data_IF_212772279220
#
_entry.id   IF_212772279220
#
_cell.length_a   1.000
_cell.length_b   1.000
_cell.length_c   1.000
_cell.angle_alpha   90.00
_cell.angle_beta   90.00
_cell.angle_gamma   90.00
#
_symmetry.space_group_name_H-M   'P 1'
#
loop_
_entity.id
_entity.type
_entity.pdbx_description
1 polymer ?
#
# COMPACT_ATOMS: atom_id res chain seq x y z
N UNK A 1 3.97 -4.91 -17.55
CA UNK A 1 4.30 -4.47 -16.55
C UNK A 1 3.14 -4.67 -15.62
N UNK A 2 2.35 -5.52 -15.83
CA UNK A 2 1.12 -6.08 -15.16
C UNK A 2 1.09 -6.27 -13.20
N UNK A 3 2.26 -5.94 -12.68
CA UNK A 3 2.39 -5.81 -11.45
C UNK A 3 2.45 -4.67 -11.23
N UNK A 4 3.24 -3.79 -11.92
CA UNK A 4 3.99 -2.28 -11.33
C UNK A 4 2.87 -1.35 -10.63
N UNK A 5 2.32 -0.76 -9.29
CA UNK A 5 1.51 0.10 -9.19
C UNK A 5 2.28 1.44 -8.63
N UNK A 6 3.66 1.27 -8.95
CA UNK A 6 4.64 2.56 -8.90
C UNK A 6 4.85 3.54 -10.35
N UNK A 7 5.07 2.26 -11.39
CA UNK A 7 4.94 2.89 -12.94
C UNK A 7 3.87 2.77 -13.39
N UNK A 8 3.95 4.23 -13.97
CA UNK A 8 2.51 4.72 -14.60
C UNK A 8 2.25 3.85 -16.17
N UNK A 9 3.48 4.11 -16.65
CA UNK A 9 3.99 3.37 -18.27
C UNK A 9 5.07 2.60 -18.72
N UNK A 10 5.26 2.09 -19.24
CA UNK A 10 6.50 1.93 -20.12
C UNK A 10 6.42 2.04 -21.07
N UNK A 11 7.57 3.13 -22.54
CA UNK A 11 7.52 3.29 -23.47
C UNK A 11 8.97 2.97 -23.96
N UNK A 12 9.01 2.23 -25.56
CA UNK A 12 10.02 2.03 -26.02
C UNK A 12 10.33 3.41 -26.88
N UNK A 13 11.91 4.04 -25.75
CA UNK A 13 12.52 4.80 -26.63
C UNK A 13 13.09 4.83 -28.00
N UNK A 14 12.47 6.05 -28.71
CA UNK A 14 13.32 6.03 -30.05
C UNK A 14 13.99 7.41 -30.28
N UNK A 15 13.98 8.10 -29.55
CA UNK A 15 14.71 9.91 -29.71
C UNK A 15 14.71 10.52 -28.46
N UNK A 16 15.38 11.27 -28.35
CA UNK A 16 15.14 12.24 -27.14
C UNK A 16 16.06 13.62 -27.27
N UNK A 17 16.20 14.63 -26.33
CA UNK A 17 16.73 15.63 -26.59
C UNK A 17 16.25 16.76 -25.68
N UNK A 18 17.08 17.93 -25.57
CA UNK A 18 16.48 18.98 -25.13
C UNK A 18 15.83 20.48 -25.77
N UNK A 19 15.99 19.79 -26.98
CA UNK A 19 15.31 20.74 -28.06
C UNK A 19 15.04 20.07 -29.04
N UNK A 20 13.64 20.34 -29.72
CA UNK A 20 13.05 19.88 -30.99
C UNK A 20 14.18 19.58 -31.94
N UNK A 21 15.22 19.96 -32.10
CA UNK A 21 16.36 19.96 -32.94
C UNK A 21 16.79 18.53 -32.66
N UNK A 22 17.57 18.93 -31.40
CA UNK A 22 18.15 17.44 -30.86
C UNK A 22 17.46 16.48 -31.03
N UNK A 23 16.18 16.50 -30.80
CA UNK A 23 15.20 15.12 -30.68
C UNK A 23 15.21 14.86 -32.12
N UNK A 24 14.87 15.37 -33.20
CA UNK A 24 14.12 15.20 -34.36
C UNK A 24 16.14 14.24 -34.73
N UNK A 25 17.17 15.17 -34.61
CA UNK A 25 18.34 14.12 -34.81
C UNK A 25 18.38 13.27 -34.40
N UNK A 26 17.57 13.20 -33.22
CA UNK A 26 18.04 11.71 -31.87
C UNK A 26 16.95 10.45 -32.70
N UNK A 27 15.98 11.03 -33.42
CA UNK A 27 15.13 9.88 -34.26
C UNK A 27 15.40 9.69 -35.35
N UNK A 28 15.89 10.75 -36.01
CA UNK A 28 16.64 10.42 -37.42
C UNK A 28 18.11 9.33 -37.33
N UNK A 29 18.80 9.18 -36.17
CA UNK A 29 19.49 8.32 -36.03
C UNK A 29 19.15 6.90 -35.30
N UNK A 30 17.92 6.94 -35.16
CA UNK A 30 16.89 5.43 -34.33
C UNK A 30 17.19 4.78 -35.72
N UNK A 31 17.69 2.92 -35.78
CA UNK A 31 17.38 2.16 -36.64
C UNK A 31 15.83 2.05 -37.20
N UNK A 32 15.90 2.34 -38.34
CA UNK A 32 14.76 2.70 -39.56
C UNK A 32 14.06 1.06 -39.46
N UNK A 33 14.88 -0.25 -39.64
CA UNK A 33 14.04 -1.41 -39.27
C UNK A 33 13.35 -1.65 -38.26
N UNK A 34 13.69 -0.70 -36.83
CA UNK A 34 12.52 -1.43 -35.84
C UNK A 34 11.68 -0.16 -35.73
N UNK A 35 11.60 1.47 -36.31
CA UNK A 35 10.20 1.56 -36.37
C UNK A 35 9.73 1.16 -37.47
N UNK A 36 9.82 0.66 -38.78
CA UNK A 36 9.26 0.40 -39.91
C UNK A 36 8.02 -0.66 -39.81
N UNK A 37 8.26 -1.65 -38.56
CA UNK A 37 6.66 -2.70 -38.70
C UNK A 37 5.99 -2.17 -37.95
N UNK A 38 6.27 -0.56 -37.13
CA UNK A 38 4.72 0.12 -36.83
C UNK A 38 4.38 1.24 -37.35
N UNK A 39 4.85 1.71 -38.66
CA UNK A 39 4.48 2.57 -38.96
C UNK A 39 4.13 2.44 -40.53
N UNK A 40 3.79 1.32 -40.79
CA UNK A 40 3.15 0.61 -42.53
C UNK A 40 1.53 1.38 -42.74
N UNK A 41 1.75 1.43 -44.31
CA UNK A 41 -0.27 1.84 -44.60
C UNK A 41 -0.80 1.39 -44.32
N UNK A 42 -1.32 -0.01 -43.67
CA UNK A 42 -2.01 -0.87 -43.28
C UNK A 42 -2.07 -0.73 -41.84
N UNK A 43 -1.58 0.01 -41.48
CA UNK A 43 -1.73 -0.09 -39.54
C UNK A 43 -2.56 1.43 -39.32
N UNK A 44 -2.75 1.30 -38.08
CA UNK A 44 -3.47 2.94 -37.12
C UNK A 44 -2.33 3.09 -36.40
N UNK A 45 -2.65 4.03 -35.92
CA UNK A 45 -1.98 4.88 -35.09
C UNK A 45 -2.53 6.46 -34.62
N UNK A 46 -2.25 6.19 -32.86
CA UNK A 46 -2.17 7.71 -32.84
C UNK A 46 -1.33 8.26 -32.08
N UNK A 47 -0.88 9.79 -31.54
CA UNK A 47 0.53 9.91 -31.07
C UNK A 47 -0.45 10.80 -30.06
N UNK A 48 0.01 10.37 -28.76
CA UNK A 48 -0.08 11.13 -27.37
C UNK A 48 0.71 12.47 -26.56
N UNK A 49 0.45 13.14 -26.48
CA UNK A 49 1.43 14.54 -26.24
C UNK A 49 1.35 14.38 -24.07
N UNK A 50 2.15 14.00 -23.47
CA UNK A 50 2.36 14.07 -22.38
C UNK A 50 3.07 14.93 -21.98
N UNK A 51 2.77 15.96 -20.88
CA UNK A 51 3.53 16.89 -20.35
C UNK A 51 4.04 16.38 -18.49
N UNK A 52 5.28 16.79 -18.13
CA UNK A 52 5.04 16.61 -16.76
C UNK A 52 5.19 18.40 -16.42
N UNK A 53 4.44 18.74 -15.16
CA UNK A 53 4.90 20.01 -14.52
C UNK A 53 4.27 21.13 -15.50
N UNK A 54 3.38 20.82 -16.53
CA UNK A 54 2.81 21.72 -17.59
C UNK A 54 1.52 21.21 -17.92
N UNK A 55 0.33 22.27 -17.86
CA UNK A 55 -0.50 21.46 -18.74
C UNK A 55 -0.65 22.15 -20.04
N UNK A 56 -0.89 21.63 -21.37
CA UNK A 56 -0.94 22.29 -22.67
C UNK A 56 -2.56 22.11 -23.02
N UNK A 57 -2.42 23.79 -23.89
CA UNK A 57 -3.94 23.77 -24.27
C UNK A 57 -4.01 22.27 -25.47
N UNK A 58 -5.33 22.29 -26.44
CA UNK A 58 -5.41 21.22 -27.36
C UNK A 58 -5.02 22.10 -28.57
N UNK A 59 -4.95 23.07 -28.84
CA UNK A 59 -4.16 23.92 -30.16
C UNK A 59 -2.68 23.34 -29.75
N UNK A 60 -2.10 23.88 -28.71
CA UNK A 60 -0.54 23.40 -28.64
C UNK A 60 -0.16 21.57 -28.37
N UNK A 61 -1.11 21.08 -28.23
CA UNK A 61 -0.78 19.48 -28.51
C UNK A 61 -0.91 19.10 -30.13
N UNK A 62 -1.76 19.85 -30.99
CA UNK A 62 -2.00 19.17 -32.21
C UNK A 62 -0.56 20.04 -33.03
N UNK A 63 -0.13 21.19 -32.77
CA UNK A 63 1.19 21.78 -33.16
C UNK A 63 2.47 20.68 -32.65
N UNK A 64 2.29 20.30 -30.97
CA UNK A 64 3.47 19.30 -31.31
C UNK A 64 3.31 17.74 -32.31
N UNK A 65 2.20 17.96 -32.55
CA UNK A 65 2.04 16.33 -33.49
C UNK A 65 2.61 16.58 -34.65
N UNK A 66 1.98 17.83 -35.39
CA UNK A 66 2.59 18.59 -36.21
C UNK A 66 3.92 18.56 -36.81
N UNK A 67 4.80 19.62 -35.87
CA UNK A 67 6.10 19.72 -35.87
C UNK A 67 6.66 18.29 -36.03
N UNK A 68 5.98 17.05 -35.59
CA UNK A 68 6.71 15.61 -36.31
C UNK A 68 6.71 15.26 -37.57
N UNK A 69 5.64 15.66 -38.42
CA UNK A 69 5.24 15.44 -39.45
C UNK A 69 6.69 14.50 -40.27
N UNK A 70 8.01 15.26 -40.03
CA UNK A 70 9.40 14.54 -40.41
C UNK A 70 9.44 13.23 -40.48
N UNK A 71 8.61 12.43 -39.30
CA UNK A 71 8.52 10.60 -39.28
C UNK A 71 7.93 10.12 -40.75
N UNK A 72 8.74 9.21 -40.98
CA UNK A 72 8.17 8.83 -42.27
C UNK A 72 6.57 7.44 -41.52
N UNK A 73 5.67 8.08 -41.31
CA UNK A 73 4.38 7.36 -40.77
C UNK A 73 3.48 7.29 -42.41
N UNK A 74 3.52 6.14 -42.26
CA UNK A 74 2.31 5.62 -43.88
C UNK A 74 1.05 5.29 -43.31
N UNK A 75 1.35 4.87 -42.07
CA UNK A 75 -0.01 4.45 -41.40
C UNK A 75 -1.63 5.40 -41.32
N UNK A 76 -2.80 5.15 -41.21
CA UNK A 76 -4.11 5.94 -40.80
C UNK A 76 -4.37 6.23 -39.42
N UNK A 77 -4.57 7.53 -39.11
CA UNK A 77 -4.73 8.11 -37.88
C UNK A 77 -6.27 7.16 -37.21
N UNK A 78 -6.16 6.66 -36.11
CA UNK A 78 -7.32 6.65 -35.25
C UNK A 78 -7.30 6.71 -33.76
N UNK A 79 -8.18 7.54 -33.59
CA UNK A 79 -8.09 8.01 -31.42
C UNK A 79 -8.45 7.28 -31.19
N UNK A 80 -9.90 6.27 -31.73
CA UNK A 80 -10.00 5.21 -30.53
C UNK A 80 -9.70 4.03 -30.49
N UNK A 81 -9.63 3.29 -31.08
CA UNK A 81 -8.74 2.03 -31.76
C UNK A 81 -7.86 2.24 -32.35
N UNK A 82 -6.73 2.87 -31.85
CA UNK A 82 -5.54 2.27 -32.66
C UNK A 82 -4.52 1.13 -32.73
N UNK A 83 -3.87 0.35 -33.67
CA UNK A 83 -2.94 -0.50 -33.41
C UNK A 83 -1.72 -0.32 -32.82
N UNK A 84 -1.42 1.17 -33.37
CA UNK A 84 0.08 1.42 -32.19
C UNK A 84 -0.21 2.94 -31.88
N UNK A 85 0.29 3.03 -30.42
CA UNK A 85 0.42 4.37 -29.69
C UNK A 85 1.87 4.80 -29.92
N UNK A 86 1.56 6.07 -30.18
CA UNK A 86 2.55 7.02 -29.65
C UNK A 86 2.94 7.78 -29.09
N UNK A 87 4.10 8.41 -28.07
CA UNK A 87 3.90 9.31 -27.17
C UNK A 87 5.13 10.74 -26.88
N UNK A 88 5.08 11.35 -27.10
CA UNK A 88 5.67 12.76 -27.07
C UNK A 88 5.15 13.02 -25.30
N UNK A 89 6.60 12.87 -25.07
CA UNK A 89 6.64 13.17 -23.19
C UNK A 89 7.72 14.40 -23.42
N UNK A 90 7.05 15.66 -22.88
CA UNK A 90 7.92 16.89 -22.61
C UNK A 90 7.94 16.77 -20.58
N UNK A 91 9.24 16.96 -20.19
CA UNK A 91 9.48 17.35 -19.10
C UNK A 91 9.64 18.74 -18.98
N UNK A 92 9.29 19.42 -18.13
CA UNK A 92 9.02 20.94 -17.45
C UNK A 92 9.53 21.09 -16.19
N UNK A 93 10.66 20.13 -15.90
CA UNK A 93 10.94 20.00 -14.12
C UNK A 93 10.18 19.73 -13.20
N UNK A 94 10.82 19.77 -12.07
CA UNK A 94 9.91 19.69 -10.98
C UNK A 94 9.48 20.72 -9.66
N UNK A 95 9.63 22.15 -10.30
CA UNK A 95 9.23 23.41 -9.32
C UNK A 95 7.73 23.42 -10.12
N UNK A 96 6.81 23.37 -9.39
CA UNK A 96 5.29 23.61 -9.86
C UNK A 96 5.65 25.41 -10.01
N UNK A 97 6.02 26.07 -9.45
CA UNK A 97 5.90 27.73 -8.96
C UNK A 97 6.81 28.25 -10.49
N UNK A 98 8.11 27.40 -11.06
CA UNK A 98 8.59 28.09 -11.87
C UNK A 98 8.60 27.67 -12.72
N UNK A 99 7.84 27.17 -13.81
CA UNK A 99 7.44 26.57 -14.91
C UNK A 99 7.64 26.83 -16.21
N UNK A 100 9.54 26.49 -16.51
CA UNK A 100 9.61 26.78 -18.23
C UNK A 100 8.99 26.88 -19.20
N UNK A 101 9.39 28.07 -20.21
CA UNK A 101 8.60 28.04 -21.38
C UNK A 101 8.50 27.00 -22.11
N UNK A 102 9.69 26.49 -22.74
CA UNK A 102 10.20 25.41 -23.37
C UNK A 102 10.36 23.93 -22.00
N UNK A 103 10.36 22.78 -22.61
CA UNK A 103 10.86 21.47 -21.87
C UNK A 103 12.19 21.20 -21.64
N UNK A 104 12.69 20.93 -20.47
CA UNK A 104 13.81 20.61 -20.17
C UNK A 104 14.56 19.67 -21.04
N UNK A 105 13.73 18.46 -21.20
CA UNK A 105 13.83 17.50 -22.06
C UNK A 105 12.46 17.13 -22.48
N UNK A 106 12.45 16.35 -23.86
CA UNK A 106 11.78 15.77 -24.22
C UNK A 106 12.01 14.21 -25.31
N UNK A 107 11.45 13.60 -25.03
CA UNK A 107 11.34 12.13 -25.42
C UNK A 107 10.06 11.48 -26.23
N UNK A 108 10.08 10.76 -26.96
CA UNK A 108 9.35 10.33 -28.40
C UNK A 108 9.90 8.52 -28.41
N UNK A 109 8.72 8.07 -28.48
CA UNK A 109 8.74 6.62 -28.44
C UNK A 109 7.20 5.77 -28.43
N UNK A 110 7.47 4.50 -28.62
CA UNK A 110 6.09 3.65 -28.67
C UNK A 110 6.01 3.25 -27.03
N UNK A 111 4.78 3.28 -27.32
CA UNK A 111 3.68 2.57 -25.72
C UNK A 111 3.75 1.72 -26.27
N UNK A 112 4.15 0.50 -24.86
CA UNK A 112 4.59 -0.84 -24.52
C UNK A 112 2.92 -1.41 -23.78
N UNK A 113 3.48 -0.57 -22.50
CA UNK A 113 2.26 -1.26 -21.67
C UNK A 113 1.92 -0.56 -20.10
N UNK A 114 0.76 -0.35 -19.81
CA UNK A 114 0.40 0.79 -18.79
C UNK A 114 1.32 -0.20 -17.49
N UNK A 115 1.25 0.35 -16.36
CA UNK A 115 1.05 0.06 -14.58
C UNK A 115 0.09 -0.26 -14.37
N UNK A 116 -0.32 -0.55 -12.97
CA UNK A 116 -1.46 -1.22 -12.75
C UNK A 116 -2.02 0.21 -11.65
N UNK A 117 -1.89 1.30 -11.69
CA UNK A 117 -1.81 2.29 -10.74
C UNK A 117 -3.06 2.38 -9.89
N UNK A 118 -4.34 1.96 -11.38
CA UNK A 118 -5.32 1.97 -10.65
C UNK A 118 -6.24 1.05 -9.70
N UNK A 119 -5.11 -0.02 -9.66
CA UNK A 119 -5.46 -0.93 -8.73
C UNK A 119 -5.60 0.07 -7.10
N UNK A 120 -4.89 1.06 -7.04
CA UNK A 120 -5.03 1.40 -5.98
C UNK A 120 -6.36 2.35 -5.50
N UNK A 121 -6.57 2.51 -6.76
CA UNK A 121 -8.05 3.40 -6.20
C UNK A 121 -8.72 2.40 -6.17
N UNK A 122 -9.05 1.31 -6.95
CA UNK A 122 -10.55 0.81 -6.51
C UNK A 122 -9.93 -0.27 -5.16
N UNK A 123 -9.23 -0.82 -4.99
CA UNK A 123 -9.05 -1.26 -3.69
C UNK A 123 -8.54 -0.54 -2.53
N UNK A 124 -8.82 1.22 -2.53
CA UNK A 124 -9.09 1.98 -1.80
C UNK A 124 -10.04 1.23 -0.39
N UNK A 125 -9.06 2.01 0.80
CA UNK A 125 -10.06 1.32 2.10
C UNK A 125 -11.29 2.39 2.16
N UNK A 126 -11.67 3.29 1.23
CA UNK A 126 -12.93 3.77 1.19
C UNK A 126 -14.31 3.11 0.65
N UNK A 127 -14.03 1.87 -0.18
CA UNK A 127 -14.61 1.07 -0.80
C UNK A 127 -14.67 0.06 -0.26
N UNK A 128 -14.10 -0.31 0.80
CA UNK A 128 -14.42 -1.79 2.07
C UNK A 128 -15.61 -1.48 2.56
N UNK A 129 -16.43 -2.98 2.34
CA UNK A 129 -17.33 -3.46 3.48
C UNK A 129 -17.07 -2.50 4.59
N UNK A 130 -15.89 -3.24 5.49
CA UNK A 130 -15.40 -3.39 6.62
C UNK A 130 -14.37 -2.31 6.79
N UNK A 131 -13.59 -1.34 7.71
CA UNK A 131 -13.37 0.06 8.00
C UNK A 131 -12.41 -0.41 9.07
N UNK A 132 -11.32 -0.47 9.70
CA UNK A 132 -10.48 -0.43 10.81
C UNK A 132 -9.18 0.44 11.12
N UNK A 133 -9.37 1.11 12.41
CA UNK A 133 -8.22 2.35 12.51
C UNK A 133 -6.90 1.30 12.05
N UNK A 134 -6.83 0.73 11.44
CA UNK A 134 -5.33 0.07 11.63
C UNK A 134 -5.38 -1.15 10.00
N UNK A 135 -6.21 -0.41 9.11
CA UNK A 135 -6.16 -0.60 7.92
C UNK A 135 -4.77 -0.14 6.89
N UNK A 136 -4.37 -0.82 6.47
CA UNK A 136 -2.94 0.01 5.96
C UNK A 136 -3.85 0.08 4.08
N UNK A 137 -2.82 1.01 3.86
CA UNK A 137 -3.17 1.74 2.51
C UNK A 137 -2.78 0.74 1.58
N UNK A 138 -3.77 1.15 0.45
CA UNK A 138 -3.96 0.23 -0.19
C UNK A 138 -2.11 -0.08 -1.79
N UNK A 139 -1.98 1.17 -1.91
CA UNK A 139 -0.99 1.55 -2.84
C UNK A 139 0.67 0.51 -1.86
N UNK A 140 0.68 1.18 -0.73
CA UNK A 140 1.59 0.17 0.38
C UNK A 140 1.34 -1.13 0.00
N UNK A 141 0.34 -2.14 0.37
CA UNK A 141 0.04 -3.02 0.62
C UNK A 141 0.19 -3.99 -1.18
N UNK A 142 -0.05 -3.48 -1.97
CA UNK A 142 0.19 -3.97 -3.21
C UNK A 142 1.96 -3.46 -3.52
N UNK A 143 2.70 -2.99 -2.71
CA UNK A 143 4.15 -2.96 -3.42
C UNK A 143 4.72 -4.02 -2.34
N UNK A 144 4.55 -4.44 -0.89
CA UNK A 144 4.34 -5.25 0.22
C UNK A 144 4.40 -6.32 -0.36
N UNK A 145 2.72 -6.79 -1.54
CA UNK A 145 2.79 -8.24 -1.86
C UNK A 145 3.81 -8.65 -3.41
N UNK A 146 3.95 -7.67 -3.84
CA UNK A 146 5.06 -7.22 -5.01
C UNK A 146 6.30 -7.63 -4.65
N UNK A 147 7.25 -6.87 -3.33
CA UNK A 147 8.16 -7.68 -2.90
C UNK A 147 8.20 -9.05 -2.36
N UNK A 148 7.31 -9.36 -1.71
CA UNK A 148 7.17 -10.44 -1.58
C UNK A 148 7.27 -11.70 -2.02
N UNK A 149 6.87 -11.19 -3.72
CA UNK A 149 6.97 -12.05 -5.01
C UNK A 149 5.90 -12.86 -4.99
N UNK A 150 4.41 -12.88 -4.35
CA UNK A 150 3.84 -13.61 -4.53
C UNK A 150 3.24 -14.12 -5.63
N UNK A 151 2.79 -14.97 -5.83
CA UNK A 151 2.74 -15.82 -7.65
C UNK A 151 1.38 -16.69 -7.24
N UNK A 152 0.41 -16.89 -8.08
CA UNK A 152 -0.41 -17.75 -8.59
C UNK A 152 -0.02 -18.66 -7.51
N UNK A 153 -1.07 -19.52 -6.88
CA UNK A 153 -0.84 -20.86 -6.15
C UNK A 153 0.58 -20.47 -4.94
N UNK A 154 0.46 -19.39 -4.68
CA UNK A 154 1.48 -18.97 -3.46
C UNK A 154 0.21 -19.20 -2.52
N UNK A 155 1.17 -20.06 -0.93
CA UNK A 155 0.18 -19.64 0.00
C UNK A 155 0.78 -18.89 1.03
N UNK A 156 0.11 -17.41 1.28
CA UNK A 156 0.77 -16.54 1.40
C UNK A 156 0.18 -16.35 3.05
N UNK A 157 0.94 -15.94 4.07
CA UNK A 157 0.70 -15.50 5.68
C UNK A 157 0.83 -14.25 6.39
N UNK A 158 0.10 -13.67 6.63
CA UNK A 158 -0.06 -12.49 7.71
C UNK A 158 -0.45 -12.97 9.58
N UNK A 159 0.44 -12.83 10.10
CA UNK A 159 0.72 -13.80 11.27
C UNK A 159 -0.64 -12.06 12.53
N UNK A 160 -0.60 -10.93 11.91
CA UNK A 160 -0.99 -9.87 12.03
C UNK A 160 -1.94 -9.06 11.74
N UNK A 161 -2.91 -9.57 10.67
CA UNK A 161 -3.66 -9.63 9.47
C UNK A 161 -4.83 -8.03 9.73
N UNK A 162 -4.88 -7.61 11.31
CA UNK A 162 -5.75 -6.82 11.35
C UNK A 162 -7.37 -6.58 10.60
N UNK A 163 -7.36 -5.24 9.72
CA UNK A 163 -8.41 -5.79 8.31
C UNK A 163 -7.73 -6.19 7.56
N UNK A 164 -7.41 -7.51 7.25
CA UNK A 164 -6.43 -7.68 5.72
C UNK A 164 -6.32 -7.06 4.80
N UNK A 165 -5.74 -5.97 4.64
CA UNK A 165 -5.48 -5.17 4.02
C UNK A 165 -3.82 -5.63 2.96
N UNK A 166 -3.26 -6.54 3.73
CA UNK A 166 -1.95 -6.77 2.68
C UNK A 166 -2.51 -8.08 2.51
N UNK A 167 -3.76 -8.96 2.90
CA UNK A 167 -3.92 -10.00 1.81
C UNK A 167 -4.81 -10.04 0.84
N UNK A 168 -5.78 -8.77 1.23
CA UNK A 168 -6.32 -8.09 0.15
C UNK A 168 -5.61 -8.40 -1.13
N UNK A 169 -4.38 -7.37 -1.11
CA UNK A 169 -3.56 -6.67 -1.84
C UNK A 169 -3.03 -8.27 -2.62
N UNK A 170 -2.56 -8.95 -1.96
CA UNK A 170 -1.87 -10.08 -2.31
C UNK A 170 -2.84 -10.92 -3.02
N UNK A 171 -3.95 -11.14 -3.07
CA UNK A 171 -5.11 -12.05 -3.50
C UNK A 171 -5.62 -11.74 -5.16
N UNK A 172 -5.30 -10.11 -5.51
CA UNK A 172 -5.06 -9.43 -6.90
C UNK A 172 -4.48 -10.73 -7.76
N UNK A 173 -3.32 -11.06 -7.56
CA UNK A 173 -2.11 -11.72 -7.90
C UNK A 173 -2.58 -13.27 -8.23
N UNK A 174 -3.77 -13.55 -7.37
CA UNK A 174 -4.19 -14.98 -7.83
C UNK A 174 -3.14 -16.42 -6.68
N UNK A 175 -2.61 -15.49 -5.41
CA UNK A 175 -2.62 -16.51 -4.17
C UNK A 175 -3.54 -16.92 -3.73
N UNK A 176 -3.31 -18.45 -2.87
CA UNK A 176 -4.38 -19.04 -1.59
C UNK A 176 -3.99 -18.43 -0.19
N UNK A 177 -4.17 -17.75 0.38
CA UNK A 177 -4.14 -16.68 1.08
C UNK A 177 -4.56 -17.53 2.57
N UNK A 178 -3.53 -17.85 3.81
CA UNK A 178 -4.04 -17.79 5.29
C UNK A 178 -3.92 -17.20 6.00
N UNK A 179 -4.84 -17.10 6.91
CA UNK A 179 -4.79 -16.12 8.10
C UNK A 179 -4.74 -16.77 9.37
N UNK A 180 -3.46 -15.96 9.98
CA UNK A 180 -4.06 -16.13 11.82
C UNK A 180 -3.87 -14.48 12.80
N UNK A 181 -4.78 -14.66 13.08
CA UNK A 181 -5.20 -13.36 14.27
C UNK A 181 -5.25 -13.74 15.83
N UNK A 182 -4.47 -12.90 16.46
CA UNK A 182 -5.01 -12.56 17.82
C UNK A 182 -6.21 -11.88 17.93
N UNK A 183 -7.29 -12.39 17.81
CA UNK A 183 -8.66 -11.41 18.16
C UNK A 183 -8.59 -10.55 16.69
N UNK A 184 -9.65 -11.18 15.88
CA UNK A 184 -10.83 -10.41 15.20
C UNK A 184 -10.92 -11.20 13.73
N UNK A 185 -11.94 -11.68 13.34
CA UNK A 185 -12.47 -12.45 12.11
C UNK A 185 -12.56 -11.32 10.92
N UNK A 186 -12.35 -11.39 9.96
CA UNK A 186 -12.58 -10.99 8.23
C UNK A 186 -13.33 -11.88 7.72
N UNK A 187 -14.26 -11.69 7.07
CA UNK A 187 -14.97 -12.35 5.90
C UNK A 187 -14.51 -11.61 4.85
N UNK A 188 -13.73 -11.94 3.75
CA UNK A 188 -13.01 -11.13 2.27
C UNK A 188 -14.71 -11.33 1.44
N UNK A 189 -15.25 -10.87 1.30
CA UNK A 189 -16.81 -11.22 0.61
C UNK A 189 -16.87 -10.62 -0.84
N UNK A 190 -15.08 -9.98 -1.31
CA UNK A 190 -15.16 -9.78 -2.92
C UNK A 190 -13.69 -11.02 -3.26
N UNK A 191 -13.23 -11.81 -2.24
CA UNK A 191 -11.87 -12.50 -2.78
C UNK A 191 -12.50 -14.15 -2.85
N UNK A 192 -14.09 -14.70 -2.62
CA UNK A 192 -14.05 -15.98 -1.99
C UNK A 192 -13.81 -16.87 -3.05
N UNK A 193 -12.83 -17.24 -4.07
CA UNK A 193 -12.38 -17.73 -5.02
C UNK A 193 -10.67 -18.13 -4.69
N UNK A 194 -9.91 -17.11 -3.88
CA UNK A 194 -8.75 -17.39 -3.28
C UNK A 194 -8.33 -16.85 -1.44
N UNK A 195 -9.38 -17.22 -0.97
CA UNK A 195 -9.49 -16.79 0.02
C UNK A 195 -9.54 -18.69 1.11
N UNK A 196 -8.41 -18.64 2.15
CA UNK A 196 -8.43 -20.45 2.16
C UNK A 196 -8.94 -20.28 3.22
N UNK A 197 -8.58 -19.63 4.81
CA UNK A 197 -9.21 -19.72 6.29
C UNK A 197 -8.79 -18.62 6.86
N UNK A 198 -9.13 -18.28 8.23
CA UNK A 198 -8.95 -17.61 8.92
C UNK A 198 -9.06 -18.08 10.54
N UNK A 199 -8.06 -18.21 11.20
CA UNK A 199 -7.48 -18.82 12.20
C UNK A 199 -7.30 -18.04 13.90
N UNK A 200 -8.00 -17.95 14.22
CA UNK A 200 -8.12 -17.53 15.52
C UNK A 200 -6.87 -17.67 16.47
N UNK A 201 -5.96 -17.32 16.39
CA UNK A 201 -4.60 -17.77 17.46
C UNK A 201 -3.74 -16.61 17.78
N UNK A 202 -2.95 -17.38 19.51
CA UNK A 202 -1.66 -16.23 19.60
C UNK A 202 -1.12 -16.10 18.53
N UNK A 203 -0.48 -15.57 18.14
CA UNK A 203 0.69 -15.27 17.57
C UNK A 203 1.75 -15.41 17.85
N UNK A 204 2.34 -15.30 19.18
CA UNK A 204 3.67 -15.70 20.11
C UNK A 204 3.28 -17.22 20.42
N UNK A 205 2.08 -18.15 20.44
CA UNK A 205 1.98 -19.31 19.84
C UNK A 205 1.57 -20.30 19.32
N UNK A 206 2.52 -19.92 18.15
CA UNK A 206 2.23 -20.62 16.85
C UNK A 206 1.93 -22.21 16.83
N UNK A 207 0.59 -22.28 16.80
CA UNK A 207 -0.32 -23.49 16.71
C UNK A 207 0.63 -24.59 15.15
N UNK A 208 1.17 -24.24 14.32
CA UNK A 208 1.54 -24.55 13.18
C UNK A 208 2.50 -25.66 13.63
N UNK A 209 2.73 -26.54 12.62
CA UNK A 209 3.79 -27.81 12.89
C UNK A 209 4.94 -27.19 12.14
N UNK A 210 6.08 -27.36 12.59
CA UNK A 210 7.47 -26.50 12.56
C UNK A 210 7.75 -27.37 11.15
N UNK A 211 7.19 -27.15 10.12
CA UNK A 211 7.69 -27.53 8.34
C UNK A 211 7.66 -26.19 7.35
N UNK A 212 7.97 -25.84 6.30
CA UNK A 212 8.05 -24.85 5.30
C UNK A 212 6.58 -25.02 4.62
N UNK A 213 6.27 -23.93 4.97
CA UNK A 213 4.50 -23.99 4.64
C UNK A 213 4.09 -22.98 3.54
N UNK A 214 4.76 -21.86 3.76
CA UNK A 214 4.72 -20.62 3.27
C UNK A 214 5.55 -19.95 2.32
N UNK A 215 4.99 -19.56 1.23
CA UNK A 215 5.58 -19.42 0.16
C UNK A 215 6.04 -17.32 0.66
N UNK A 216 5.61 -17.05 1.23
CA UNK A 216 5.79 -15.62 1.75
C UNK A 216 4.63 -14.87 2.92
N UNK A 217 5.74 -14.55 3.87
CA UNK A 217 5.28 -14.04 5.11
C UNK A 217 4.87 -12.58 4.80
N UNK A 218 3.84 -12.24 4.97
CA UNK A 218 3.58 -10.40 4.89
C UNK A 218 2.86 -9.65 5.90
N UNK A 219 3.05 -8.94 6.73
CA UNK A 219 2.77 -8.49 8.11
C UNK A 219 3.11 -7.14 8.42
N UNK A 220 1.80 -6.28 8.92
CA UNK A 220 2.10 -5.09 9.77
C UNK A 220 2.47 -5.07 10.94
N UNK A 221 2.91 -5.40 12.19
CA UNK A 221 2.93 -6.48 13.56
C UNK A 221 2.36 -4.55 14.21
N UNK A 222 1.25 -4.93 15.77
CA UNK A 222 0.93 -4.23 16.12
C UNK A 222 2.03 -2.90 16.86
N UNK A 223 2.39 -1.59 16.49
CA UNK A 223 2.89 -0.85 17.75
C UNK A 223 3.03 -0.15 19.11
N UNK A 224 2.22 -1.32 19.84
CA UNK A 224 1.81 -0.48 20.76
C UNK A 224 1.00 0.85 21.01
N UNK A 225 0.63 1.23 19.96
CA UNK A 225 0.11 2.76 20.14
C UNK A 225 -1.53 2.80 19.84
N UNK A 226 -1.78 2.39 19.11
CA UNK A 226 -3.37 2.07 18.70
C UNK A 226 -4.05 1.12 19.08
N UNK A 227 -3.22 -0.09 18.99
CA UNK A 227 -3.66 -1.40 19.45
C UNK A 227 -2.92 -1.88 20.89
N UNK A 228 -3.43 -2.63 21.62
CA UNK A 228 -2.47 -3.15 22.90
C UNK A 228 -1.65 -4.44 22.28
N UNK A 229 -0.67 -4.10 22.73
CA UNK A 229 0.47 -5.36 22.42
C UNK A 229 0.37 -6.47 23.43
N UNK A 230 -0.38 -7.53 23.31
CA UNK A 230 -0.95 -8.31 24.42
C UNK A 230 -0.55 -9.91 23.79
N UNK A 231 0.05 -10.71 24.84
CA UNK A 231 -0.15 -12.35 24.65
C UNK A 231 -0.48 -13.13 25.82
N UNK A 232 -1.30 -14.32 25.62
CA UNK A 232 -1.54 -15.25 26.58
C UNK A 232 -0.78 -15.90 27.08
N UNK A 233 -0.24 -16.02 28.35
CA UNK A 233 0.68 -16.19 29.33
C UNK A 233 -0.06 -17.32 30.67
N UNK A 234 0.74 -17.30 31.47
CA UNK A 234 0.36 -18.41 32.84
C UNK A 234 0.94 -17.60 33.98
N UNK A 235 0.52 -17.44 35.37
CA UNK A 235 1.00 -17.04 36.40
C UNK A 235 2.39 -17.69 36.70
N UNK A 236 2.94 -18.98 36.27
CA UNK A 236 3.80 -19.72 36.68
C UNK A 236 4.37 -19.96 35.62
N UNK A 237 5.94 -19.92 34.99
CA UNK A 237 7.17 -20.57 34.40
C UNK A 237 7.10 -22.04 33.64
N UNK A 238 6.09 -22.79 35.05
CA UNK A 238 5.90 -23.98 35.11
C UNK A 238 5.33 -24.84 34.28
N UNK A 239 5.64 -25.36 32.62
CA UNK A 239 5.61 -26.73 32.24
C UNK A 239 5.17 -27.80 32.74
N UNK A 240 4.17 -27.98 33.25
CA UNK A 240 3.20 -29.64 33.69
C UNK A 240 3.20 -30.07 32.45
N UNK A 241 3.65 -31.51 31.97
CA UNK A 241 3.20 -32.15 31.32
C UNK A 241 1.51 -32.30 30.94
N UNK A 242 0.68 -32.34 30.93
CA UNK A 242 -0.91 -32.36 30.01
C UNK A 242 -1.61 -33.87 30.67
N UNK A 243 -1.27 -33.56 31.57
CA UNK A 243 -2.69 -34.79 32.24
C UNK A 243 -3.90 -34.64 32.05
N UNK A 244 -4.83 -33.91 30.81
CA UNK A 244 -5.59 -34.90 30.32
C UNK A 244 -7.01 -34.26 31.19
N UNK A 245 -7.34 -33.49 31.55
CA UNK A 245 -8.34 -32.84 32.44
C UNK A 245 -8.18 -31.52 32.54
N UNK A 246 -8.96 -31.22 30.90
CA UNK A 246 -9.97 -29.38 30.92
C UNK A 246 -10.36 -29.12 31.94
N UNK A 247 -9.99 -28.40 32.78
CA UNK A 247 -11.18 -27.51 33.72
C UNK A 247 -11.58 -26.56 32.68
N UNK A 248 -13.04 -26.21 32.41
CA UNK A 248 -13.65 -25.51 31.34
C UNK A 248 -13.55 -24.50 32.13
N UNK A 249 -12.89 -24.04 32.90
CA UNK A 249 -13.00 -22.27 33.34
C UNK A 249 -11.94 -21.94 33.33
N UNK A 250 -10.21 -22.21 32.72
CA UNK A 250 -9.47 -21.48 32.88
C UNK A 250 -9.31 -20.54 31.30
N UNK A 251 -9.33 -19.45 31.75
CA UNK A 251 -9.09 -18.07 30.87
C UNK A 251 -7.39 -18.06 31.52
N UNK A 252 -7.00 -18.49 29.89
CA UNK A 252 -5.49 -17.95 30.25
C UNK A 252 -5.02 -15.71 30.40
N UNK A 253 -4.14 -15.99 31.29
CA UNK A 253 -3.78 -14.47 31.44
C UNK A 253 -3.46 -13.92 30.46
N UNK A 254 -3.89 -12.51 29.91
CA UNK A 254 -3.22 -11.94 29.66
C UNK A 254 -1.84 -10.54 30.26
N UNK A 255 -0.82 -11.06 28.94
CA UNK A 255 0.44 -10.53 29.49
C UNK A 255 1.10 -8.95 28.34
N UNK A 256 2.10 -8.67 28.53
CA UNK A 256 2.45 -7.78 28.21
C UNK A 256 3.24 -8.50 26.79
N UNK A 257 3.06 -8.21 25.65
CA UNK A 257 4.15 -8.53 24.61
C UNK A 257 4.95 -7.50 23.87
N UNK A 258 6.36 -7.22 24.38
CA UNK A 258 7.04 -6.45 24.26
C UNK A 258 7.49 -6.59 22.55
N UNK A 259 7.46 -5.53 21.93
CA UNK A 259 7.81 -5.13 20.68
C UNK A 259 9.43 -5.70 20.20
N UNK A 260 10.20 -5.90 20.80
CA UNK A 260 11.45 -6.75 20.69
C UNK A 260 10.94 -8.39 20.61
N UNK A 261 10.03 -8.59 21.44
CA UNK A 261 9.89 -9.57 21.79
C UNK A 261 8.90 -10.44 20.09
N UNK A 262 7.88 -9.16 19.61
CA UNK A 262 7.15 -10.00 18.46
C UNK A 262 8.01 -9.86 17.35
N UNK A 263 9.24 -9.44 17.11
CA UNK A 263 9.94 -9.37 16.27
C UNK A 263 10.90 -10.53 16.44
N UNK A 264 11.63 -10.53 17.71
CA UNK A 264 11.90 -12.05 17.36
C UNK A 264 11.00 -13.10 17.20
N UNK A 265 9.63 -13.41 17.77
CA UNK A 265 9.24 -14.15 17.26
C UNK A 265 8.48 -14.72 15.87
N UNK A 266 8.46 -13.35 15.00
CA UNK A 266 8.07 -13.14 14.21
C UNK A 266 9.46 -13.50 13.15
N UNK A 267 10.54 -13.33 13.27
CA UNK A 267 11.50 -13.66 12.53
C UNK A 267 12.11 -15.57 12.56
N UNK A 268 11.62 -15.70 14.14
CA UNK A 268 11.48 -17.35 14.29
C UNK A 268 11.00 -17.93 13.67
N UNK A 269 9.48 -17.56 13.94
CA UNK A 269 8.60 -17.83 13.05
C UNK A 269 9.10 -17.82 11.53
N UNK A 270 9.37 -17.04 10.74
CA UNK A 270 9.23 -17.32 9.37
C UNK A 270 10.20 -17.96 8.56
N UNK A 271 11.63 -17.78 9.46
CA UNK A 271 12.62 -18.94 9.80
C UNK A 271 12.37 -21.01 9.56
N UNK A 272 11.47 -20.80 10.46
CA UNK A 272 11.02 -21.85 10.12
C UNK A 272 9.97 -22.87 9.43
N UNK A 273 9.16 -22.06 9.03
CA UNK A 273 7.71 -21.82 8.11
C UNK A 273 7.84 -21.13 6.59
N UNK A 274 8.55 -20.48 6.32
CA UNK A 274 9.24 -20.28 5.11
C UNK A 274 9.49 -21.35 4.20
N UNK A 275 9.41 -21.39 2.83
CA UNK A 275 9.69 -21.88 1.97
C UNK A 275 11.16 -21.60 1.31
N UNK A 276 11.80 -22.33 0.78
CA UNK A 276 13.09 -21.62 0.51
C UNK A 276 13.25 -20.74 -0.82
N UNK A 277 14.10 -19.66 -0.48
CA UNK A 277 13.46 -18.70 -1.66
C UNK A 277 12.49 -17.93 -1.77
N UNK A 278 11.78 -18.49 -0.43
CA UNK A 278 10.43 -17.35 0.24
C UNK A 278 11.03 -16.32 1.04
N UNK A 279 9.83 -15.19 1.60
CA UNK A 279 9.98 -13.55 1.66
C UNK A 279 9.61 -13.49 2.99
N UNK A 280 9.75 -12.59 3.95
CA UNK A 280 9.04 -12.42 4.59
C UNK A 280 9.36 -10.42 4.70
N UNK A 281 8.13 -9.48 4.16
CA UNK A 281 7.71 -8.77 4.53
C UNK A 281 7.61 -7.77 5.70
N UNK A 282 7.72 -7.00 6.42
CA UNK A 282 7.50 -6.03 6.98
C UNK A 282 7.02 -4.87 7.72
N UNK A 283 6.83 -4.33 8.52
CA UNK A 283 7.26 -3.18 8.83
C UNK A 283 7.64 -2.97 10.19
N UNK A 284 8.74 -2.24 10.84
CA UNK A 284 9.26 -2.13 12.04
C UNK A 284 8.79 -0.43 12.14
N UNK A 285 8.47 0.09 13.70
CA UNK A 285 8.63 1.42 13.86
C UNK A 285 9.53 1.61 14.22
N UNK A 286 9.86 2.70 14.13
CA UNK A 286 11.16 3.59 13.83
C UNK A 286 11.07 5.47 14.86
N UNK A 287 11.72 5.42 15.99
CA UNK A 287 11.68 6.68 16.48
C UNK A 287 13.39 6.98 15.71
N UNK A 288 13.02 8.25 15.09
CA UNK A 288 14.18 8.45 13.96
C UNK A 288 15.77 8.86 14.56
N UNK A 289 15.37 10.07 15.85
CA UNK A 289 16.49 10.16 16.25
C UNK A 289 17.47 9.20 16.55
N UNK A 290 17.48 8.24 17.12
CA UNK A 290 17.74 6.70 17.59
C UNK A 290 17.72 5.49 16.79
N UNK A 291 17.64 5.66 15.42
CA UNK A 291 17.81 5.44 14.10
C UNK A 291 19.09 4.83 14.13
N UNK A 292 19.69 3.65 13.95
CA UNK A 292 21.14 2.74 13.34
C UNK A 292 20.61 1.65 12.34
N UNK A 293 21.15 1.45 11.60
CA UNK A 293 20.92 -0.29 11.02
C UNK A 293 21.17 -1.02 11.42
N UNK A 294 21.89 -1.00 13.03
CA UNK A 294 22.11 -2.71 13.70
C UNK A 294 20.59 -2.58 14.79
N UNK A 295 19.51 -1.34 14.86
CA UNK A 295 18.56 -1.69 15.57
C UNK A 295 17.76 -2.54 14.80
N UNK A 296 17.80 -3.20 13.44
CA UNK A 296 16.75 -3.77 12.43
C UNK A 296 17.01 -5.01 12.84
N UNK A 297 15.77 -5.80 13.76
CA UNK A 297 16.11 -7.81 13.66
C UNK A 297 16.85 -8.14 12.63
N UNK A 298 17.21 -9.47 12.85
CA UNK A 298 18.23 -9.88 12.28
C UNK A 298 18.03 -11.71 12.58
N UNK A 299 18.25 -12.64 11.88
CA UNK A 299 18.36 -13.89 12.29
C UNK A 299 18.80 -14.88 10.76
N UNK A 300 20.05 -15.82 11.94
CA UNK A 300 20.54 -16.14 11.03
C UNK A 300 20.23 -16.77 9.73
N UNK A 301 19.12 -17.39 9.29
CA UNK A 301 18.60 -18.31 8.48
C UNK A 301 17.92 -17.15 7.81
N UNK A 302 17.70 -16.14 7.60
CA UNK A 302 17.10 -15.02 7.03
C UNK A 302 18.27 -13.58 6.62
N UNK A 303 18.07 -13.34 5.55
CA UNK A 303 19.12 -12.58 4.87
C UNK A 303 18.51 -11.21 4.71
N UNK A 304 18.78 -10.12 5.40
CA UNK A 304 17.76 -8.66 5.03
C UNK A 304 18.37 -8.27 3.13
N UNK A 305 17.39 -8.31 2.26
CA UNK A 305 17.40 -7.76 1.10
C UNK A 305 17.21 -6.22 1.53
N UNK A 306 16.78 -5.99 1.98
CA UNK A 306 16.09 -4.15 1.54
C UNK A 306 15.31 -3.61 2.84
N UNK A 307 15.45 -2.35 2.92
CA UNK A 307 15.49 -1.75 4.23
C UNK A 307 14.90 0.24 3.52
N UNK A 308 13.59 0.25 3.64
CA UNK A 308 13.43 1.71 2.97
C UNK A 308 12.47 2.59 4.23
N UNK A 309 12.75 3.31 4.39
CA UNK A 309 11.94 4.43 5.13
C UNK A 309 11.01 4.79 5.16
N UNK A 310 9.49 5.07 5.52
CA UNK A 310 8.36 5.99 5.68
C UNK A 310 8.08 6.83 6.64
N UNK A 311 8.61 8.30 6.42
CA UNK A 311 8.06 8.99 7.68
C UNK A 311 6.87 9.12 7.84
N UNK A 312 6.46 8.98 8.95
CA UNK A 312 5.28 9.32 9.93
C UNK A 312 5.20 10.84 9.80
N UNK A 313 6.21 10.98 10.66
CA UNK A 313 6.32 12.69 11.35
C UNK A 313 7.49 13.00 11.66
N UNK A 314 7.79 14.50 12.49
CA UNK A 314 9.09 14.80 12.26
C UNK A 314 10.24 13.70 13.13
N UNK A 315 9.44 13.02 14.37
CA UNK A 315 10.15 12.20 14.79
C UNK A 315 9.96 10.74 15.09
N UNK A 316 9.12 10.39 14.28
CA UNK A 316 8.69 8.88 14.23
C UNK A 316 8.62 8.25 12.76
N UNK A 317 9.16 6.76 12.20
CA UNK A 317 9.27 6.59 10.86
C UNK A 317 8.45 4.94 11.00
N UNK A 318 8.42 4.56 10.36
CA UNK A 318 8.40 2.54 9.68
C UNK A 318 8.98 2.52 8.68
N UNK A 319 10.07 1.21 8.97
CA UNK A 319 10.84 0.80 8.21
C UNK A 319 10.40 -0.47 7.27
N UNK A 320 10.62 -0.24 5.88
CA UNK A 320 10.07 -1.40 5.32
C UNK A 320 10.73 -2.44 5.32
N UNK A 321 10.98 -3.24 5.63
CA UNK A 321 11.90 -4.09 5.94
C UNK A 321 11.54 -6.21 5.21
N UNK A 322 12.51 -6.25 4.21
CA UNK A 322 11.92 -7.52 3.87
C UNK A 322 13.73 -8.41 3.67
N UNK A 323 13.00 -9.81 3.74
CA UNK A 323 14.17 -10.69 4.37
C UNK A 323 13.84 -12.11 3.41
N UNK A 324 14.81 -12.55 3.06
CA UNK A 324 15.02 -13.84 2.47
C UNK A 324 15.54 -15.03 2.66
N UNK A 325 14.91 -15.95 2.80
CA UNK A 325 15.55 -17.59 3.44
C UNK A 325 16.58 -17.61 2.29
N UNK A 326 17.80 -18.14 3.03
CA UNK A 326 18.95 -18.59 2.52
C UNK A 326 19.43 -20.00 3.38
N UNK A 327 19.88 -20.65 2.29
CA UNK A 327 20.14 -22.34 2.47
C UNK A 327 21.71 -22.57 2.80
N UNK A 328 22.31 -21.17 3.56
CA UNK A 328 23.36 -20.80 4.62
C UNK A 328 23.38 -21.04 6.02
N UNK A 329 21.99 -21.21 6.52
CA UNK A 329 21.74 -20.62 7.70
C UNK A 329 22.30 -22.10 8.99
N UNK A 330 22.68 -22.84 8.48
CA UNK A 330 23.73 -23.80 9.58
C UNK A 330 25.00 -23.36 10.08
N UNK A 331 25.51 -21.98 9.45
CA UNK A 331 26.66 -21.36 10.03
C UNK A 331 26.58 -20.14 10.54
N UNK A 332 25.88 -19.35 11.34
CA UNK A 332 25.74 -18.75 12.19
C UNK A 332 25.34 -18.66 13.78
N UNK A 333 26.63 -17.98 14.59
CA UNK A 333 26.37 -18.08 16.29
C UNK A 333 24.86 -18.26 16.68
N UNK A 334 25.00 -18.61 17.81
CA UNK A 334 23.15 -19.24 18.07
C UNK A 334 22.74 -17.95 19.34
N UNK A 335 23.81 -16.59 19.85
CA UNK A 335 23.64 -15.55 20.21
C UNK A 335 23.15 -14.42 19.57
N UNK A 336 22.08 -14.44 19.15
CA UNK A 336 20.98 -13.58 18.65
C UNK A 336 20.33 -12.76 19.94
N UNK A 337 20.64 -11.99 20.51
CA UNK A 337 19.92 -11.10 21.21
C UNK A 337 18.94 -9.98 20.67
N UNK A 338 17.88 -9.96 20.90
CA UNK A 338 17.00 -8.94 20.62
C UNK A 338 17.35 -7.66 20.91
N UNK A 339 17.26 -6.69 19.90
CA UNK A 339 17.28 -5.54 20.17
C UNK A 339 16.05 -4.76 20.87
N UNK A 340 16.20 -4.77 22.57
CA UNK A 340 15.49 -4.42 23.53
C UNK A 340 14.93 -3.23 23.41
N UNK A 341 15.75 -2.38 22.62
CA UNK A 341 15.39 -0.66 22.92
C UNK A 341 14.33 -0.26 21.60
N UNK A 342 13.89 -1.20 21.17
CA UNK A 342 12.03 -1.36 20.53
C UNK A 342 11.66 -0.94 21.29
N UNK A 343 11.42 -1.95 22.94
CA UNK A 343 10.34 -1.33 23.76
C UNK A 343 9.91 -0.06 24.34
N UNK A 344 10.93 0.51 24.14
CA UNK A 344 10.93 2.40 24.46
C UNK A 344 9.92 2.77 23.69
N UNK A 345 9.75 2.19 22.41
CA UNK A 345 8.90 2.93 21.45
C UNK A 345 7.94 3.49 21.41
N UNK A 346 6.71 3.22 22.03
CA UNK A 346 5.28 3.44 22.77
C UNK A 346 5.55 5.20 23.23
N UNK A 347 6.97 4.83 24.49
CA UNK A 347 7.14 6.04 25.41
C UNK A 347 7.56 7.12 24.32
N UNK A 348 8.56 6.95 23.74
CA UNK A 348 9.38 7.74 22.61
C UNK A 348 8.64 8.82 21.93
N UNK A 349 7.47 7.56 21.37
CA UNK A 349 6.11 8.54 20.52
C UNK A 349 5.43 9.66 20.94
N UNK A 350 5.28 9.03 22.32
CA UNK A 350 4.20 10.04 22.98
C UNK A 350 5.25 11.54 23.80
N UNK A 351 6.72 11.17 24.19
CA UNK A 351 7.42 12.33 24.58
C UNK A 351 7.24 13.34 23.48
N UNK A 352 7.45 13.31 22.27
CA UNK A 352 7.51 13.72 21.12
C UNK A 352 6.38 14.54 20.78
N UNK A 353 4.84 14.39 21.31
CA UNK A 353 3.96 15.03 21.02
C UNK A 353 4.31 15.90 22.28
N UNK A 354 4.14 16.04 23.91
CA UNK A 354 4.55 16.54 24.99
C UNK A 354 5.64 17.81 25.19
N UNK A 355 6.88 17.43 24.43
CA UNK A 355 7.53 18.83 23.69
C UNK A 355 7.02 19.74 23.15
N UNK A 356 5.72 19.74 22.42
CA UNK A 356 5.11 20.48 22.14
C UNK A 356 4.04 21.25 22.72
N UNK A 357 3.33 20.96 23.25
CA UNK A 357 2.32 21.32 24.19
C UNK A 357 2.79 22.40 25.30
N UNK A 358 4.29 22.38 25.72
CA UNK A 358 4.94 23.23 26.63
C UNK A 358 5.38 24.38 25.74
N UNK A 359 5.25 24.41 24.63
CA UNK A 359 5.73 25.97 23.48
C UNK A 359 4.39 26.37 23.60
N UNK A 360 4.12 27.52 24.20
CA UNK A 360 3.28 28.71 23.42
C UNK A 360 3.57 29.22 22.04
N UNK A 361 2.88 29.55 21.40
CA UNK A 361 2.97 29.93 20.09
C UNK A 361 1.63 29.63 19.90
N UNK A 362 0.51 31.06 19.62
CA UNK A 362 -0.23 31.85 19.44
C UNK A 362 -0.19 32.06 18.38
N UNK A 363 -0.94 31.95 16.79
CA UNK A 363 -1.22 32.33 16.06
C UNK A 363 -0.20 32.29 14.79
N UNK A 364 0.69 31.69 15.00
CA UNK A 364 2.13 30.92 13.87
C UNK A 364 1.76 29.95 13.49
N UNK A 365 1.22 28.87 14.30
CA UNK A 365 0.73 27.38 14.07
C UNK A 365 -0.27 27.31 12.93
N UNK A 366 -1.52 28.14 12.91
CA UNK A 366 -2.37 28.44 11.45
C UNK A 366 -1.70 28.27 10.88
N UNK A 367 -0.48 28.77 10.57
CA UNK A 367 -0.25 29.52 9.22
C UNK A 367 0.82 28.07 8.69
N UNK A 368 1.76 27.80 9.98
CA UNK A 368 2.66 26.40 10.28
C UNK A 368 1.66 24.94 9.46
N UNK A 369 0.49 24.45 10.13
CA UNK A 369 -0.63 23.87 10.14
C UNK A 369 -0.62 23.20 8.52
N UNK A 370 -1.27 24.57 7.75
CA UNK A 370 -1.25 24.75 6.44
C UNK A 370 -0.42 24.47 5.72
N UNK A 371 1.28 25.20 5.94
CA UNK A 371 2.62 24.81 5.45
C UNK A 371 2.52 23.27 5.87
N UNK A 372 2.51 22.41 7.05
CA UNK A 372 3.02 21.40 6.75
C UNK A 372 2.17 20.01 6.58
N UNK A 373 0.63 20.24 6.63
CA UNK A 373 0.24 19.46 5.50
C UNK A 373 0.37 19.75 3.67
N UNK A 374 1.01 20.94 3.72
CA UNK A 374 1.49 21.44 2.44
C UNK A 374 2.51 20.94 2.07
N UNK A 375 3.38 20.78 3.20
CA UNK A 375 4.83 20.31 3.81
C UNK A 375 4.70 18.82 3.73
N UNK A 376 4.08 17.73 3.91
CA UNK A 376 4.49 16.51 3.64
C UNK A 376 3.74 15.97 2.62
N UNK A 377 3.08 16.76 2.03
CA UNK A 377 2.60 16.72 0.09
C UNK A 377 4.16 16.95 -0.39
N UNK A 378 5.00 17.23 0.28
CA UNK A 378 6.22 18.02 -0.54
C UNK A 378 7.52 17.28 -0.65
N UNK A 379 7.50 16.11 0.08
CA UNK A 379 8.88 15.41 0.26
C UNK A 379 8.58 14.29 -0.37
N UNK A 380 7.35 13.43 0.05
CA UNK A 380 7.03 12.47 -0.08
C UNK A 380 6.80 12.15 -2.03
N UNK A 381 5.71 13.75 -1.97
CA UNK A 381 5.78 14.22 -3.80
C UNK A 381 6.71 14.84 -4.13
N UNK A 382 7.83 14.81 -4.04
CA UNK A 382 9.06 15.12 -4.78
C UNK A 382 9.17 14.04 -5.73
N UNK A 383 8.82 12.82 -5.39
CA UNK A 383 9.12 11.43 -6.42
C UNK A 383 7.94 11.53 -7.18
N UNK A 384 6.33 11.46 -6.74
CA UNK A 384 5.51 11.58 -7.23
C UNK A 384 3.81 12.80 -7.56
N UNK A 385 4.82 14.07 -7.58
CA UNK A 385 3.82 15.29 -7.89
C UNK A 385 3.93 15.91 -9.48
N UNK A 386 3.09 14.98 -10.72
CA UNK A 386 1.95 16.03 -11.03
C UNK A 386 0.88 15.13 -11.09
N UNK A 387 0.45 14.37 -10.38
CA UNK A 387 -0.90 13.59 -10.72
C UNK A 387 -2.00 13.84 -9.79
N UNK A 388 -1.82 14.83 -9.12
CA UNK A 388 -2.87 14.76 -7.79
C UNK A 388 -3.58 15.93 -7.56
N UNK A 389 -3.13 16.98 -8.20
CA UNK A 389 -4.25 18.34 -8.40
C UNK A 389 -4.82 18.23 -9.81
N UNK A 390 -4.93 17.04 -10.53
CA UNK A 390 -5.44 16.82 -11.64
C UNK A 390 -6.76 16.16 -11.26
N UNK A 391 -7.18 15.44 -9.94
CA UNK A 391 -8.19 14.51 -9.43
C UNK A 391 -9.43 15.39 -9.34
N UNK A 392 -9.55 17.02 -8.66
CA UNK A 392 -10.45 17.98 -8.63
C UNK A 392 -10.49 18.29 -9.62
N UNK A 393 -9.89 18.42 -10.23
CA UNK A 393 -10.27 19.48 -11.70
C UNK A 393 -10.68 18.44 -12.73
N UNK A 394 -10.65 17.42 -12.99
CA UNK A 394 -11.29 16.47 -13.87
C UNK A 394 -12.93 16.07 -13.32
N UNK A 395 -13.75 16.54 -12.13
CA UNK A 395 -14.32 16.51 -11.97
C UNK A 395 -15.42 17.38 -12.70
N UNK A 396 -14.97 18.56 -13.11
CA UNK A 396 -15.77 19.57 -13.35
C UNK A 396 -16.03 19.19 -15.18
N UNK A 397 -14.97 18.28 -15.79
CA UNK A 397 -15.04 18.93 -17.28
C UNK A 397 -15.94 17.55 -18.26
N UNK A 398 -16.32 16.95 -17.21
CA UNK A 398 -17.91 15.99 -17.59
C UNK A 398 -19.28 16.24 -17.57
N UNK A 399 -19.31 16.80 -18.25
CA UNK A 399 -20.97 18.13 -18.25
C UNK A 399 -21.78 16.92 -17.86
N UNK A 400 -22.39 16.37 -17.03
CA UNK A 400 -23.89 17.08 -16.90
C UNK A 400 -24.77 18.57 -16.27
N UNK A 401 -24.37 19.53 -17.44
CA UNK A 401 -25.30 20.45 -16.26
C UNK A 401 -26.74 20.45 -16.15
N UNK A 402 -27.27 20.02 -15.18
CA UNK A 402 -28.54 21.33 -14.72
C UNK A 402 -28.61 20.92 -13.19
N UNK A 403 -28.67 21.92 -12.27
CA UNK A 403 -29.20 22.40 -11.16
C UNK A 403 -28.25 21.70 -9.95
N UNK A 404 -27.58 23.13 -9.43
CA UNK A 404 -27.84 23.24 -7.77
C UNK A 404 -26.78 23.98 -6.93
N UNK A 405 -27.41 25.53 -8.03
CA UNK A 405 -27.47 26.74 -7.13
C UNK A 405 -28.46 26.81 -5.92
N UNK A 406 -28.11 26.52 -5.11
CA UNK A 406 -28.81 26.64 -3.55
C UNK A 406 -28.58 25.89 -2.52
N UNK A 407 -28.24 26.52 -1.10
CA UNK A 407 -27.96 26.39 0.04
C UNK A 407 -26.92 25.45 0.90
N UNK A 408 -26.05 26.28 1.05
CA UNK A 408 -25.29 25.95 2.20
C UNK A 408 -25.41 27.04 3.55
N UNK A 409 -26.23 26.64 4.18
CA UNK A 409 -26.81 26.93 5.65
C UNK A 409 -27.57 26.23 6.86
N UNK A 410 -26.11 25.93 8.42
CA UNK A 410 -27.21 24.75 8.94
C UNK A 410 -28.47 25.38 9.45
N UNK A 411 -29.45 24.71 10.20
CA UNK A 411 -30.36 25.50 10.94
C UNK A 411 -30.70 23.71 11.78
N UNK A 412 -30.16 24.03 12.75
CA UNK A 412 -30.71 23.01 14.23
C UNK A 412 -32.02 23.57 14.55
N UNK A 413 -32.85 22.32 14.43
CA UNK A 413 -34.13 22.64 14.87
C UNK A 413 -34.61 21.07 15.22
N UNK A 414 -34.79 20.41 16.92
CA UNK A 414 -35.51 19.34 17.36
C UNK A 414 -37.26 19.49 17.09
N UNK A 415 -37.50 18.86 16.78
CA UNK A 415 -38.84 18.81 17.20
C UNK A 415 -39.86 16.91 16.48
N UNK A 416 -39.76 16.33 17.79
CA UNK A 416 -40.64 15.37 17.67
C UNK A 416 -41.90 15.18 17.00
N UNK A 417 -42.32 13.65 15.78
CA UNK A 417 -43.76 13.36 15.99
C UNK A 417 -43.43 12.10 15.27
N UNK A 418 -44.62 11.28 15.90
CA UNK A 418 -44.55 9.75 15.40
C UNK A 418 -45.84 10.08 14.21
N UNK A 419 -45.86 8.59 12.80
CA UNK A 419 -47.07 7.99 13.19
C UNK A 419 -46.72 7.29 11.77
N UNK A 420 -47.20 6.01 12.15
CA UNK A 420 -47.60 4.70 11.40
C UNK A 420 -47.36 4.64 9.93
N UNK A 421 -47.33 3.37 9.33
CA UNK A 421 -48.14 2.30 8.57
C UNK A 421 -46.96 1.48 8.16
N UNK A 422 -47.81 0.25 7.69
CA UNK A 422 -46.63 -1.22 7.65
C UNK A 422 -47.00 -1.65 6.48
N UNK A 423 -45.89 -2.93 7.02
CA UNK A 423 -45.00 -3.34 5.50
C UNK A 423 -45.85 -4.85 4.96
N UNK A 424 -45.66 -5.40 4.18
CA UNK A 424 -45.55 -6.65 3.75
C UNK A 424 -44.87 -7.67 4.11
N UNK A 425 -44.62 -8.97 5.12
CA UNK A 425 -44.35 -9.90 4.73
C UNK A 425 -43.18 -10.42 3.41
N UNK A 426 -42.16 -11.05 3.80
CA UNK A 426 -42.02 -11.76 2.97
C UNK A 426 -40.95 -12.77 3.54
N UNK A 427 -41.46 -14.52 3.34
CA UNK A 427 -41.37 -15.77 4.17
C UNK A 427 -39.62 -16.14 4.26
N UNK A 428 -40.03 -17.10 5.20
CA UNK A 428 -38.56 -16.93 5.98
C UNK A 428 -38.59 -19.10 5.87
N UNK A 429 -37.57 -18.96 5.21
CA UNK A 429 -37.08 -20.19 5.20
C UNK A 429 -35.35 -20.73 5.04
N UNK A 430 -34.89 -20.43 6.05
CA UNK A 430 -33.40 -20.82 6.10
C UNK A 430 -32.43 -20.48 7.64
N UNK A 431 -32.74 -20.52 8.75
CA UNK A 431 -32.05 -20.18 9.48
C UNK A 431 -32.24 -21.42 10.48
N UNK A 432 -31.09 -22.22 10.85
CA UNK A 432 -30.74 -23.14 11.31
C UNK A 432 -29.19 -22.51 11.58
N UNK A 433 -28.65 -21.87 12.98
CA UNK A 433 -28.83 -22.38 14.08
C UNK A 433 -26.94 -22.49 14.58
N UNK A 434 -26.46 -21.41 15.48
CA UNK A 434 -25.40 -21.72 16.02
C UNK A 434 -25.85 -20.26 17.18
N UNK A 435 -25.93 -20.37 18.21
CA UNK A 435 -25.84 -19.92 19.55
C UNK A 435 -25.09 -19.03 19.97
N UNK A 436 -25.75 -17.75 19.81
CA UNK A 436 -25.09 -16.48 20.56
C UNK A 436 -25.36 -16.32 21.93
N UNK A 437 -24.52 -16.84 23.23
CA UNK A 437 -24.60 -17.02 24.51
C UNK A 437 -24.66 -15.25 24.60
N UNK A 438 -25.49 -14.41 25.43
CA UNK A 438 -25.48 -12.89 25.67
C UNK A 438 -24.36 -12.31 26.93
N UNK A 439 -23.49 -12.50 27.09
CA UNK A 439 -23.17 -11.34 28.58
C UNK A 439 -23.28 -10.16 27.95
N UNK A 440 -24.73 -10.05 29.22
CA UNK A 440 -24.87 -8.35 29.73
C UNK A 440 -23.73 -7.85 30.87
N UNK A 441 -23.37 -6.44 30.61
CA UNK A 441 -22.66 -5.77 31.32
C UNK A 441 -23.19 -4.73 32.00
N UNK A 442 -23.46 -4.90 32.79
CA UNK A 442 -24.25 -3.84 33.76
C UNK A 442 -23.51 -2.89 34.65
N UNK A 443 -23.57 -1.72 33.67
CA UNK A 443 -22.91 -0.20 34.17
C UNK A 443 -23.42 -0.29 35.80
N UNK A 444 -22.32 0.14 36.25
CA UNK A 444 -22.37 0.76 37.71
C UNK A 444 -21.13 1.24 38.02
#
# INVERSE_FOLDING_TARGET
>A
MTRSVCAKSAFELWGHGRTHNELKTSLLSYPAENMSPFMQPDSTYRINVYTFNKTLEFAERIKRIDDMEYLPFEGTVSLKNPQHVFCLLEDYGTDPNNIPENPDYVYFGRWIADGQRELIRSHSVKNRHFIGNTSMDAGLSFIMANHAKVKQHDVVFDPFVGTGSLLVACSQFGPMCVEQTSITILFMAEVEKLYLDVMVSDASKPVWRKTPLFDAIITDPPYGIRESTRRTGSHKDILKPCDGVYAESHVPVSQAYHLSDIFKDLLSFSAHHLVLGGRLVYWLPVYRPDYSEEIVPLHPCLQLLSNCEQVLSSHTSRRYTLSGMDNQAHLLDPRFSPYEGHNAFREKYFSGLNKRSNKEDTQSEKALWMRVYEGQETRLMQLITPVLVKALWMRVYEGQETRLMQLITPVLVVHSAASDRPGPLWDGSMVRSCYCGWMSVTLR
#
